data_IF_143108907723
#
_entry.id   IF_143108907723
#
_cell.length_a   1.000
_cell.length_b   1.000
_cell.length_c   1.000
_cell.angle_alpha   90.00
_cell.angle_beta   90.00
_cell.angle_gamma   90.00
#
_symmetry.space_group_name_H-M   'P 1'
#
loop_
_entity.id
_entity.type
_entity.pdbx_description
1 polymer ?
#
# COMPACT_ATOMS: atom_id res chain seq x y z
N UNK A 1 28.42 4.99 2.72
CA UNK A 1 27.10 4.85 2.57
C UNK A 1 26.50 5.43 3.75
N UNK A 2 25.64 6.53 3.51
CA UNK A 2 24.78 6.65 5.17
C UNK A 2 23.75 5.96 4.75
N UNK A 3 23.68 4.70 6.02
CA UNK A 3 23.02 4.13 5.80
C UNK A 3 21.99 4.61 7.02
N UNK A 4 21.60 5.88 7.47
CA UNK A 4 19.93 6.73 7.56
C UNK A 4 19.38 7.32 6.85
N UNK A 5 19.96 7.34 5.55
CA UNK A 5 19.25 7.75 4.35
C UNK A 5 18.89 6.62 3.68
N UNK A 6 19.25 5.80 4.01
CA UNK A 6 18.52 4.12 3.42
C UNK A 6 17.32 3.45 4.24
N UNK A 7 17.66 4.01 5.54
CA UNK A 7 16.40 3.85 6.76
C UNK A 7 15.25 4.54 6.25
N UNK A 8 15.56 5.81 6.05
CA UNK A 8 14.55 6.84 5.88
C UNK A 8 13.77 6.49 4.82
N UNK A 9 14.39 6.08 3.60
CA UNK A 9 14.04 5.81 2.46
C UNK A 9 13.49 4.32 2.15
N UNK A 10 13.85 3.35 3.23
CA UNK A 10 13.03 2.10 3.38
C UNK A 10 11.77 2.25 4.11
N UNK A 11 11.86 3.22 5.26
CA UNK A 11 10.64 3.61 6.39
C UNK A 11 9.67 4.17 5.35
N UNK A 12 10.40 5.32 4.55
CA UNK A 12 9.03 5.86 3.34
C UNK A 12 7.95 4.69 2.46
N UNK A 13 9.34 3.89 1.72
CA UNK A 13 8.84 2.99 1.05
C UNK A 13 7.80 2.04 1.57
N UNK A 14 7.80 1.43 2.63
CA UNK A 14 6.81 0.79 3.95
C UNK A 14 5.42 1.39 4.14
N UNK A 15 5.72 2.71 4.28
CA UNK A 15 4.73 3.30 4.51
C UNK A 15 3.61 3.28 3.50
N UNK A 16 3.97 3.43 2.21
CA UNK A 16 3.78 3.80 1.15
C UNK A 16 2.76 2.53 0.83
N UNK A 17 3.13 1.57 1.23
CA UNK A 17 2.83 0.02 0.55
C UNK A 17 1.67 0.36 1.70
N UNK A 18 2.08 0.66 2.82
CA UNK A 18 0.86 0.28 3.79
C UNK A 18 -0.34 1.26 3.39
N UNK A 19 -0.08 2.43 3.17
CA UNK A 19 -1.03 3.57 2.52
C UNK A 19 -1.67 2.62 1.15
N UNK A 20 -0.90 2.34 0.23
CA UNK A 20 -1.94 1.48 -0.94
C UNK A 20 -2.36 0.07 -0.66
N UNK A 21 -2.21 -0.61 0.60
CA UNK A 21 -2.78 -1.72 0.85
C UNK A 21 -4.16 -1.04 1.81
N UNK A 22 -4.31 -0.25 2.91
CA UNK A 22 -5.38 0.28 3.04
C UNK A 22 -6.17 0.99 2.06
N UNK A 23 -5.93 1.57 1.08
CA UNK A 23 -6.66 2.51 0.02
C UNK A 23 -6.91 0.81 -0.95
N UNK A 24 -6.64 -0.18 -1.02
CA UNK A 24 -7.46 -1.25 -1.97
C UNK A 24 -7.96 -2.11 -0.85
N UNK A 25 -7.90 -1.79 0.63
CA UNK A 25 -9.14 -2.76 1.59
C UNK A 25 -10.23 -1.93 1.26
N UNK A 26 -10.27 0.03 1.53
CA UNK A 26 -11.13 0.71 1.37
C UNK A 26 -11.98 0.55 -0.41
N UNK A 27 -11.15 0.35 -1.53
CA UNK A 27 -11.96 -0.20 -2.52
C UNK A 27 -12.91 -1.39 -2.75
N UNK A 28 -12.05 -2.29 -1.81
CA UNK A 28 -12.90 -4.04 -1.87
C UNK A 28 -14.15 -3.11 -1.27
N UNK A 29 -14.40 -2.92 0.10
CA UNK A 29 -15.25 -2.27 0.92
C UNK A 29 -16.20 -1.68 -0.15
N UNK A 30 -15.92 -0.63 -0.74
CA UNK A 30 -16.52 -0.16 -1.37
C UNK A 30 -17.49 -0.72 -2.26
N UNK A 31 -16.60 -1.62 -3.29
CA UNK A 31 -17.17 -2.67 -4.13
C UNK A 31 -18.50 -3.58 -3.91
N UNK A 32 -17.68 -4.09 -2.73
CA UNK A 32 -18.72 -5.10 -1.97
C UNK A 32 -20.00 -4.52 -1.61
N UNK A 33 -20.14 -3.38 -1.02
CA UNK A 33 -21.28 -2.13 -0.77
C UNK A 33 -21.78 -1.37 -1.26
N UNK A 34 -21.90 -1.29 -2.86
CA UNK A 34 -22.59 -1.15 -3.40
C UNK A 34 -23.83 0.02 -2.66
N UNK A 35 -24.31 1.25 -3.32
CA UNK A 35 -25.47 2.10 -2.99
C UNK A 35 -26.63 1.01 -3.08
N UNK A 36 -27.51 0.92 -2.41
CA UNK A 36 -28.88 -0.17 -2.33
C UNK A 36 -30.02 0.63 -2.84
N UNK A 37 -31.29 0.07 -3.33
CA UNK A 37 -32.51 0.85 -2.98
C UNK A 37 -33.26 -0.37 -1.83
N UNK A 38 -33.60 0.40 -0.83
CA UNK A 38 -34.22 -0.11 0.03
C UNK A 38 -35.62 -0.67 -0.22
N UNK A 39 -36.22 -0.14 -1.49
CA UNK A 39 -37.93 0.23 -1.97
C UNK A 39 -38.24 -0.27 -3.24
N UNK A 40 -39.02 -0.52 -3.84
CA UNK A 40 -39.30 -0.39 -5.91
C UNK A 40 -39.73 0.69 -5.90
N UNK A 41 -40.45 1.34 -4.82
CA UNK A 41 -41.28 2.72 -5.18
C UNK A 41 -40.51 3.58 -4.15
N UNK A 42 -40.06 4.99 -5.12
CA UNK A 42 -39.35 5.80 -4.39
C UNK A 42 -40.06 6.90 -4.76
N UNK A 43 -40.22 8.25 -3.61
CA UNK A 43 -40.69 9.69 -4.30
C UNK A 43 -39.59 10.11 -5.12
N UNK A 44 -40.04 11.35 -6.00
CA UNK A 44 -38.78 11.93 -7.02
C UNK A 44 -37.13 12.35 -6.10
N UNK A 45 -37.93 12.55 -5.22
CA UNK A 45 -36.53 13.41 -3.64
C UNK A 45 -35.70 12.12 -3.46
N UNK A 46 -36.25 11.38 -2.97
CA UNK A 46 -35.45 9.62 -2.96
C UNK A 46 -34.74 9.13 -4.16
N UNK A 47 -35.30 9.61 -5.03
CA UNK A 47 -34.51 8.81 -6.48
C UNK A 47 -33.59 9.99 -6.74
N UNK A 48 -34.02 11.43 -6.84
CA UNK A 48 -32.74 12.06 -7.24
C UNK A 48 -31.52 12.03 -6.01
N UNK A 49 -32.18 11.84 -4.41
CA UNK A 49 -30.80 11.72 -3.62
C UNK A 49 -29.91 10.26 -3.66
N UNK A 50 -30.67 9.03 -4.27
CA UNK A 50 -30.13 7.63 -4.81
C UNK A 50 -29.34 8.16 -5.78
N UNK A 51 -29.40 8.71 -6.80
CA UNK A 51 -28.45 8.80 -8.03
C UNK A 51 -27.72 9.52 -7.31
N UNK A 52 -27.70 10.77 -6.97
CA UNK A 52 -26.51 11.62 -6.29
C UNK A 52 -25.31 10.41 -5.47
N UNK A 53 -26.45 9.59 -4.60
CA UNK A 53 -24.96 8.72 -3.84
C UNK A 53 -24.76 8.21 -4.85
N UNK A 54 -25.16 6.97 -5.53
CA UNK A 54 -24.25 6.34 -6.61
C UNK A 54 -23.64 7.20 -7.14
N UNK A 55 -23.89 8.85 -7.61
CA UNK A 55 -22.83 9.17 -8.27
C UNK A 55 -21.27 9.43 -7.53
N UNK A 56 -21.59 9.82 -6.19
CA UNK A 56 -20.15 10.20 -5.31
C UNK A 56 -19.91 8.72 -5.04
N UNK A 57 -20.73 7.77 -4.77
CA UNK A 57 -19.83 6.75 -4.59
C UNK A 57 -18.61 6.18 -6.00
N UNK A 58 -19.41 6.01 -6.66
CA UNK A 58 -18.61 6.34 -7.99
C UNK A 58 -17.47 7.15 -8.44
N UNK A 59 -17.36 8.18 -7.90
CA UNK A 59 -16.64 9.01 -7.90
C UNK A 59 -15.14 8.94 -6.90
N UNK A 60 -15.51 8.43 -5.82
CA UNK A 60 -15.05 8.05 -4.72
C UNK A 60 -14.17 6.71 -4.78
N UNK A 61 -14.71 5.85 -5.71
CA UNK A 61 -14.23 5.10 -6.62
C UNK A 61 -12.75 5.62 -7.03
N UNK A 62 -13.53 6.18 -8.00
CA UNK A 62 -12.36 6.69 -9.01
C UNK A 62 -11.21 7.03 -8.48
N UNK A 63 -11.64 8.18 -7.62
CA UNK A 63 -10.36 8.93 -6.86
C UNK A 63 -9.48 8.30 -6.28
N UNK A 64 -9.92 6.88 -5.52
CA UNK A 64 -9.42 5.98 -4.64
C UNK A 64 -8.12 5.68 -5.61
N UNK A 65 -8.73 4.78 -6.76
CA UNK A 65 -7.70 4.26 -8.07
C UNK A 65 -6.92 4.80 -8.28
N UNK A 66 -7.31 6.10 -8.64
CA UNK A 66 -6.28 6.85 -9.15
C UNK A 66 -5.48 7.77 -8.10
N UNK A 67 -5.60 7.55 -6.76
CA UNK A 67 -4.72 7.75 -6.02
C UNK A 67 -3.59 6.42 -5.82
N UNK A 68 -4.06 5.11 -6.06
CA UNK A 68 -3.49 3.96 -6.08
C UNK A 68 -2.39 4.23 -6.74
N UNK A 69 -2.89 4.45 -8.14
CA UNK A 69 -2.00 4.03 -9.52
C UNK A 69 -0.85 5.10 -9.43
N UNK A 70 -1.09 6.81 -8.92
CA UNK A 70 0.21 7.44 -8.54
C UNK A 70 1.25 7.01 -7.66
N UNK A 71 0.51 6.51 -5.90
CA UNK A 71 1.48 5.87 -5.16
C UNK A 71 2.23 4.70 -5.69
N UNK A 72 1.80 3.89 -6.57
CA UNK A 72 2.24 2.92 -7.03
C UNK A 72 3.62 3.14 -8.44
N UNK A 73 3.57 4.59 -8.72
CA UNK A 73 4.61 4.75 -9.61
C UNK A 73 5.42 5.68 -8.83
N UNK A 74 5.16 6.50 -7.46
CA UNK A 74 6.73 6.36 -5.87
C UNK A 74 6.61 5.03 -5.79
N UNK A 75 5.98 4.24 -5.50
CA UNK A 75 6.52 3.01 -4.87
C UNK A 75 7.84 2.61 -5.40
N UNK A 76 7.28 2.72 -7.15
CA UNK A 76 8.50 1.45 -7.98
C UNK A 76 9.89 2.38 -8.23
N UNK A 77 9.74 3.70 -7.81
CA UNK A 77 10.86 5.21 -8.03
C UNK A 77 11.49 4.77 -6.43
N UNK A 78 10.92 4.81 -5.69
CA UNK A 78 11.24 4.37 -4.58
C UNK A 78 12.22 3.24 -3.76
N UNK A 79 11.47 2.25 -4.66
CA UNK A 79 12.63 0.95 -4.77
C UNK A 79 13.63 1.05 -5.66
N UNK A 80 13.77 1.24 -6.77
CA UNK A 80 14.81 1.79 -7.48
C UNK A 80 15.69 2.96 -6.99
N UNK A 81 15.43 3.68 -6.36
CA UNK A 81 16.21 4.93 -5.36
C UNK A 81 17.01 3.33 -4.35
N UNK A 82 16.03 2.70 -3.84
CA UNK A 82 17.18 2.13 -2.66
C UNK A 82 17.84 1.19 -3.19
N UNK A 83 17.30 0.34 -4.05
CA UNK A 83 18.64 -0.69 -5.02
C UNK A 83 19.95 -0.22 -5.57
N UNK A 84 19.43 1.30 -6.06
CA UNK A 84 21.13 1.88 -6.36
C UNK A 84 22.02 1.92 -4.98
N UNK A 85 21.39 2.18 -4.10
CA UNK A 85 22.20 2.88 -2.73
C UNK A 85 22.33 1.51 -2.40
N UNK A 86 21.72 0.58 -2.01
CA UNK A 86 22.67 -0.95 -1.80
C UNK A 86 23.20 -1.45 -2.38
N UNK A 87 24.71 -2.29 -1.66
CA UNK A 87 25.38 -2.98 -2.39
C UNK A 87 24.95 -4.16 -2.69
N UNK A 88 25.12 -4.31 -4.35
CA UNK A 88 24.72 -5.16 -5.29
C UNK A 88 24.82 -7.01 -5.11
N UNK A 89 26.41 -6.74 -4.37
CA UNK A 89 27.05 -8.28 -3.59
C UNK A 89 25.56 -9.00 -2.90
N UNK A 90 24.86 -10.19 -3.76
CA UNK A 90 24.32 -10.88 -3.15
C UNK A 90 24.10 -10.86 -1.35
N UNK A 91 23.69 -9.80 -0.89
CA UNK A 91 23.43 -9.52 0.95
C UNK A 91 22.06 -8.70 1.08
N UNK A 92 21.69 -8.77 2.25
CA UNK A 92 20.21 -8.11 2.57
C UNK A 92 20.81 -7.32 3.72
N UNK A 93 20.15 -6.11 4.00
CA UNK A 93 20.45 -5.67 5.32
C UNK A 93 19.15 -5.51 6.19
N UNK A 94 19.63 -5.91 7.29
CA UNK A 94 17.86 -6.30 8.49
C UNK A 94 17.60 -4.60 9.04
N UNK A 95 16.20 -4.09 8.88
CA UNK A 95 16.19 -3.27 9.13
C UNK A 95 14.90 -3.48 10.44
N UNK A 96 15.25 -2.88 11.70
CA UNK A 96 13.60 -2.50 12.14
C UNK A 96 13.29 -1.57 11.92
N UNK A 97 11.59 -1.93 12.00
CA UNK A 97 10.97 -0.35 11.72
C UNK A 97 9.89 -0.55 12.77
N UNK A 98 9.45 0.51 13.05
CA UNK A 98 8.61 0.88 14.18
C UNK A 98 7.24 1.39 13.15
N UNK A 99 6.11 0.59 13.02
CA UNK A 99 4.96 0.73 12.33
C UNK A 99 3.90 1.22 13.52
N UNK A 100 3.29 1.61 13.29
CA UNK A 100 1.60 1.64 14.59
C UNK A 100 2.25 1.06 15.77
N UNK A 101 3.59 1.28 16.00
CA UNK A 101 3.37 1.25 17.54
C UNK A 101 4.05 -0.41 17.94
N UNK A 102 4.40 -1.43 16.57
CA UNK A 102 5.12 -2.54 16.21
C UNK A 102 6.15 -2.04 15.69
N UNK A 103 7.26 -3.26 16.55
CA UNK A 103 8.89 -3.14 16.12
C UNK A 103 8.35 -4.65 14.93
N UNK A 104 8.65 -4.39 13.75
CA UNK A 104 9.12 -4.85 12.64
C UNK A 104 10.41 -5.44 12.24
N UNK A 105 10.78 -6.69 11.80
CA UNK A 105 11.91 -6.85 11.20
C UNK A 105 11.92 -6.65 9.63
N UNK A 106 12.88 -6.26 8.59
CA UNK A 106 12.65 -6.61 7.48
C UNK A 106 14.20 -6.93 6.60
N UNK A 107 14.08 -7.83 5.69
CA UNK A 107 14.84 -7.85 4.91
C UNK A 107 15.39 -7.41 3.42
N UNK A 108 16.01 -6.29 3.46
CA UNK A 108 15.98 -5.46 2.38
C UNK A 108 17.51 -5.69 1.42
N UNK A 109 16.95 -5.89 0.34
CA UNK A 109 18.51 -6.36 -0.51
C UNK A 109 18.54 -7.12 -1.58
N UNK A 110 19.42 -7.86 -2.45
CA UNK A 110 19.46 -8.11 -3.52
C UNK A 110 20.00 -9.88 -2.59
N UNK A 111 18.88 -10.59 -2.68
CA UNK A 111 19.12 -12.16 -2.80
C UNK A 111 19.45 -13.42 -3.55
N UNK A 112 20.06 -13.32 -3.30
CA UNK A 112 21.03 -14.74 -4.33
C UNK A 112 19.83 -15.57 -5.17
N UNK A 113 18.52 -15.94 -4.38
CA UNK A 113 17.40 -16.57 -5.43
C UNK A 113 16.56 -15.59 -6.39
N UNK A 114 17.02 -14.08 -6.39
CA UNK A 114 15.96 -13.01 -6.86
C UNK A 114 16.48 -12.54 -7.99
N UNK A 115 16.04 -11.91 -8.97
CA UNK A 115 16.30 -10.71 -9.84
C UNK A 115 16.21 -9.60 -9.89
N UNK A 116 16.59 -9.39 -8.40
CA UNK A 116 16.21 -8.38 -8.03
C UNK A 116 16.31 -7.53 -6.53
N UNK A 117 15.92 -6.47 -6.28
CA UNK A 117 15.67 -5.26 -4.96
C UNK A 117 14.85 -6.05 -4.33
N UNK A 118 15.25 -6.84 -2.89
CA UNK A 118 13.44 -6.83 -2.21
C UNK A 118 13.55 -6.30 -1.06
N UNK A 119 12.34 -6.60 -0.41
CA UNK A 119 11.56 -6.61 0.80
C UNK A 119 11.18 -7.75 1.57
N UNK A 120 11.37 -8.58 2.45
CA UNK A 120 10.65 -9.54 2.82
C UNK A 120 10.45 -9.23 4.61
N UNK A 121 9.37 -9.42 4.91
CA UNK A 121 9.04 -9.03 6.27
C UNK A 121 9.45 -10.33 7.16
N UNK A 122 10.24 -10.09 8.41
CA UNK A 122 10.79 -11.31 8.77
C UNK A 122 9.55 -11.95 9.84
N UNK A 123 9.01 -13.07 9.23
CA UNK A 123 8.23 -13.49 10.79
C UNK A 123 9.22 -14.23 11.14
N UNK A 124 9.34 -13.65 13.02
CA UNK A 124 9.81 -14.38 13.92
C UNK A 124 9.40 -16.02 13.64
N UNK A 125 10.25 -16.95 14.01
CA UNK A 125 9.90 -18.42 13.77
C UNK A 125 9.65 -18.62 15.27
N UNK A 126 8.26 -19.32 15.81
CA UNK A 126 7.74 -19.44 16.38
C UNK A 126 8.04 -20.82 16.35
N UNK A 127 9.64 -21.37 16.70
CA UNK A 127 9.41 -22.78 16.81
C UNK A 127 10.63 -22.58 17.96
N UNK A 128 10.08 -22.66 19.42
CA UNK A 128 11.00 -23.75 19.86
C UNK A 128 9.91 -24.43 21.28
#
# INVERSE_FOLDING_TARGET
MDYQTVANKVKDFITLKAEIQQKLEEINRLETTPPQLEKDVLTWEEAVAFAENKKSHADTLNKLRMGIMNRQEIVLNREKEIGEILPIQNHYILFKINLNETEETYKIGYFPDSYGFRMEKMIPDNNQ
#
